data_IF_090188216705
#
_entry.id   IF_090188216705
#
_cell.length_a   1.000
_cell.length_b   1.000
_cell.length_c   1.000
_cell.angle_alpha   90.00
_cell.angle_beta   90.00
_cell.angle_gamma   90.00
#
_symmetry.space_group_name_H-M   'P 1'
#
loop_
_entity.id
_entity.type
_entity.pdbx_description
1 polymer ?
#
# COMPACT_ATOMS: atom_id res chain seq x y z
N UNK A 1 11.21 9.95 14.53
CA UNK A 1 10.93 10.50 13.00
C UNK A 1 9.79 9.92 12.41
N UNK A 2 9.05 10.55 12.32
CA UNK A 2 7.59 9.61 11.46
C UNK A 2 8.41 10.06 10.04
N UNK A 3 8.15 8.93 8.93
CA UNK A 3 7.85 9.88 7.21
C UNK A 3 6.69 8.74 6.76
N UNK A 4 5.99 9.47 6.08
CA UNK A 4 4.83 9.21 5.81
C UNK A 4 4.96 9.29 3.97
N UNK A 5 4.07 8.13 3.20
CA UNK A 5 3.67 8.67 2.24
C UNK A 5 3.61 9.61 1.33
N UNK A 6 3.92 10.20 0.37
CA UNK A 6 3.40 11.31 -0.56
C UNK A 6 2.67 11.08 -1.38
N UNK A 7 1.99 9.78 -1.33
CA UNK A 7 0.73 9.20 -1.77
C UNK A 7 -0.20 9.46 -1.77
N UNK A 8 -0.80 9.60 -2.83
CA UNK A 8 -2.93 9.50 -2.41
C UNK A 8 -3.32 8.34 -2.12
N UNK A 9 -3.01 8.05 -0.79
CA UNK A 9 -3.91 7.00 -0.36
C UNK A 9 -5.09 7.52 -0.17
N UNK A 10 -5.61 8.46 0.16
CA UNK A 10 -6.82 8.52 0.12
C UNK A 10 -7.80 7.94 -1.44
N UNK A 11 -7.35 8.69 -2.25
CA UNK A 11 -7.36 8.23 -3.60
C UNK A 11 -7.52 7.15 -4.36
N UNK A 12 -6.55 6.18 -3.97
CA UNK A 12 -6.33 4.86 -4.04
C UNK A 12 -7.29 4.06 -3.35
N UNK A 13 -7.42 4.41 -2.18
CA UNK A 13 -8.75 3.41 -1.26
C UNK A 13 -9.91 3.42 -1.92
N UNK A 14 -10.32 4.81 -2.14
CA UNK A 14 -12.07 5.64 -2.65
C UNK A 14 -11.87 4.35 -4.19
N UNK A 15 -10.92 4.76 -4.80
CA UNK A 15 -10.58 3.05 -6.15
C UNK A 15 -10.93 1.89 -5.98
N UNK A 16 -10.17 1.49 -5.12
CA UNK A 16 -10.31 -0.04 -4.31
C UNK A 16 -11.56 -0.45 -3.74
N UNK A 17 -11.94 0.60 -2.93
CA UNK A 17 -13.41 0.67 -2.17
C UNK A 17 -15.11 0.13 -3.52
N UNK A 18 -14.69 1.39 -4.43
CA UNK A 18 -15.25 0.78 -5.65
C UNK A 18 -15.38 -0.97 -6.45
N UNK A 19 -14.42 -1.11 -6.51
CA UNK A 19 -14.36 -2.44 -6.67
C UNK A 19 -14.60 -3.87 -5.59
N UNK A 20 -15.04 -3.38 -4.57
CA UNK A 20 -15.55 -4.10 -3.82
C UNK A 20 -14.63 -4.63 -2.72
N UNK A 21 -13.19 -4.49 -2.17
CA UNK A 21 -12.48 -4.93 -1.63
C UNK A 21 -12.44 -3.83 -0.11
N UNK A 22 -12.64 -5.06 0.68
CA UNK A 22 -12.61 -4.47 1.95
C UNK A 22 -11.13 -3.86 2.54
N UNK A 23 -10.80 -2.78 2.58
CA UNK A 23 -9.98 -2.04 2.11
C UNK A 23 -9.97 -1.13 3.57
N UNK A 24 -8.21 -0.87 3.99
CA UNK A 24 -8.11 0.71 5.18
C UNK A 24 -7.25 1.25 5.27
N UNK A 25 -6.76 2.38 5.54
CA UNK A 25 -5.61 3.10 5.60
C UNK A 25 -5.14 2.58 6.71
N UNK A 26 -3.97 1.98 7.28
CA UNK A 26 -3.37 1.65 8.18
C UNK A 26 -2.45 2.83 8.78
N UNK A 27 -2.37 3.37 9.98
CA UNK A 27 -1.78 4.23 10.88
C UNK A 27 -0.54 3.25 11.14
N UNK A 28 0.26 2.44 10.86
CA UNK A 28 1.36 1.85 11.58
C UNK A 28 1.97 0.37 10.74
N UNK A 29 3.42 0.39 9.87
CA UNK A 29 3.69 -0.68 9.39
C UNK A 29 4.50 -1.54 10.30
N UNK A 30 3.73 -1.72 11.77
CA UNK A 30 4.41 -2.45 12.62
C UNK A 30 5.92 -2.01 13.43
N UNK A 31 6.42 -2.81 13.95
CA UNK A 31 7.68 -2.83 14.38
C UNK A 31 8.89 -3.92 14.05
N UNK A 32 8.35 -4.69 13.01
CA UNK A 32 9.49 -5.89 12.91
C UNK A 32 10.11 -5.59 11.06
N UNK A 33 10.45 -6.07 10.45
CA UNK A 33 11.13 -5.82 9.28
C UNK A 33 10.33 -5.18 8.13
N UNK A 34 8.84 -5.63 8.24
CA UNK A 34 7.70 -4.34 7.30
C UNK A 34 8.27 -3.27 7.41
N UNK A 35 8.11 -2.20 8.65
CA UNK A 35 8.48 -1.30 8.64
C UNK A 35 9.69 -0.79 8.78
N UNK A 36 10.97 -1.32 9.10
CA UNK A 36 12.33 -1.09 8.21
C UNK A 36 12.39 -1.15 7.08
N UNK A 37 11.97 -1.81 6.09
CA UNK A 37 11.96 -1.77 4.95
C UNK A 37 10.91 -0.46 4.22
N UNK A 38 9.90 -0.53 5.07
CA UNK A 38 9.39 0.87 4.81
C UNK A 38 9.95 2.16 5.12
N UNK A 39 9.87 2.26 5.83
CA UNK A 39 11.36 3.52 6.18
C UNK A 39 12.31 3.67 5.03
N UNK A 40 13.10 2.77 5.14
CA UNK A 40 14.04 3.21 3.97
C UNK A 40 13.66 3.19 2.89
N UNK A 41 12.70 2.27 2.26
CA UNK A 41 11.64 3.09 0.67
C UNK A 41 11.22 4.05 0.81
N UNK A 42 11.04 4.89 1.72
CA UNK A 42 10.50 6.10 1.87
C UNK A 42 11.35 7.29 1.96
N UNK A 43 12.56 6.46 2.62
CA UNK A 43 13.89 7.58 2.64
C UNK A 43 14.66 7.62 1.46
N UNK A 44 14.70 6.55 0.58
CA UNK A 44 14.91 6.37 -0.56
C UNK A 44 14.20 7.10 -2.08
N UNK A 45 13.09 6.89 -1.20
CA UNK A 45 11.90 7.34 -2.47
C UNK A 45 11.96 9.42 -2.34
N UNK A 46 12.40 9.87 -1.13
CA UNK A 46 12.55 11.47 -1.12
C UNK A 46 13.46 11.83 -1.50
N UNK A 47 14.77 11.49 -1.52
CA UNK A 47 15.81 11.37 -2.11
C UNK A 47 15.83 11.56 -3.74
N UNK A 48 15.00 10.48 -4.20
CA UNK A 48 15.07 9.83 -5.99
C UNK A 48 14.30 10.85 -6.23
N UNK A 49 13.50 11.51 -5.79
CA UNK A 49 11.46 12.10 -6.39
C UNK A 49 10.81 10.66 -6.95
N UNK A 50 10.83 9.77 -6.27
CA UNK A 50 9.93 8.48 -6.45
C UNK A 50 8.90 8.77 -5.32
N UNK A 51 8.01 8.07 -5.39
CA UNK A 51 7.01 8.07 -4.25
C UNK A 51 7.24 6.27 -3.99
N UNK A 52 6.75 5.37 -2.83
CA UNK A 52 6.36 5.03 -1.83
C UNK A 52 5.38 4.38 -0.90
N UNK A 53 5.00 3.16 -1.33
CA UNK A 53 3.80 2.59 -0.83
C UNK A 53 4.58 1.50 0.10
N UNK A 54 3.43 1.11 0.98
CA UNK A 54 3.59 -0.36 1.88
C UNK A 54 1.98 -1.22 1.83
N UNK A 55 1.46 -2.16 1.09
CA UNK A 55 0.41 -2.69 1.95
C UNK A 55 0.37 -3.94 2.65
N UNK A 56 -0.45 -4.03 3.36
CA UNK A 56 -0.43 -5.79 4.57
C UNK A 56 -1.27 -6.49 3.82
N UNK A 57 -1.18 -7.30 3.47
CA UNK A 57 -2.34 -8.44 3.38
C UNK A 57 -2.03 -9.70 4.07
N UNK A 58 -3.52 -9.94 4.12
CA UNK A 58 -3.83 -11.24 5.40
C UNK A 58 -3.35 -12.32 4.74
N UNK A 59 -3.11 -13.37 5.67
CA UNK A 59 -2.71 -14.90 5.31
C UNK A 59 -3.85 -15.27 4.37
N UNK A 60 -3.07 -16.00 3.45
CA UNK A 60 -4.06 -16.83 2.44
C UNK A 60 -5.22 -17.70 2.93
N UNK A 61 -4.98 -18.13 4.20
CA UNK A 61 -5.70 -19.14 4.91
C UNK A 61 -7.54 -18.10 5.25
N UNK A 62 -7.09 -16.93 5.53
CA UNK A 62 -8.33 -15.44 5.75
C UNK A 62 -8.94 -15.04 4.65
N UNK A 63 -7.45 -15.02 3.25
CA UNK A 63 -8.01 -14.36 1.90
C UNK A 63 -7.58 -14.97 1.15
N UNK A 64 -8.14 -15.67 0.16
CA UNK A 64 -7.64 -16.75 -0.85
C UNK A 64 -6.84 -16.24 -1.69
N UNK A 65 -5.72 -16.98 -2.33
CA UNK A 65 -4.21 -16.11 -3.26
C UNK A 65 -4.84 -15.57 -4.39
N UNK A 66 -5.90 -16.69 -4.90
CA UNK A 66 -6.59 -15.60 -5.72
C UNK A 66 -7.11 -14.32 -6.40
N UNK A 67 -7.74 -14.23 -5.11
CA UNK A 67 -8.43 -13.00 -4.52
C UNK A 67 -7.33 -11.68 -4.10
N UNK A 68 -6.18 -12.04 -3.85
CA UNK A 68 -5.28 -11.33 -3.48
C UNK A 68 -4.34 -10.83 -4.93
N UNK A 69 -4.19 -11.91 -5.70
CA UNK A 69 -3.62 -11.34 -6.87
C UNK A 69 -4.50 -10.41 -7.76
N UNK A 70 -5.80 -10.87 -7.80
CA UNK A 70 -6.55 -9.75 -8.46
C UNK A 70 -6.58 -8.10 -7.65
N UNK A 71 -6.50 -8.26 -6.30
CA UNK A 71 -6.29 -6.94 -5.56
C UNK A 71 -5.28 -6.49 -5.86
N UNK A 72 -3.86 -7.10 -6.26
CA UNK A 72 -2.42 -6.14 -6.35
C UNK A 72 -2.83 -5.88 -8.23
N UNK A 73 -3.18 -6.37 -8.75
CA UNK A 73 -3.43 -5.68 -9.82
C UNK A 73 -4.65 -4.51 -9.95
N UNK A 74 -5.64 -4.69 -9.27
CA UNK A 74 -6.76 -3.49 -8.83
C UNK A 74 -5.81 -2.11 -7.93
N UNK A 75 -4.61 -2.60 -7.14
CA UNK A 75 -4.04 -1.49 -6.70
C UNK A 75 -2.76 -1.04 -7.48
N UNK A 76 -2.15 -2.15 -8.23
CA UNK A 76 -1.68 -0.98 -9.65
C UNK A 76 -2.07 -0.37 -10.54
N UNK A 77 -3.12 -0.87 -10.73
CA UNK A 77 -4.48 0.24 -11.72
C UNK A 77 -4.55 1.82 -10.70
N UNK A 78 -4.70 1.59 -10.04
CA UNK A 78 -5.29 2.44 -8.69
C UNK A 78 -4.30 3.63 -8.09
N UNK A 79 -2.76 3.00 -7.95
CA UNK A 79 -1.70 3.67 -7.89
C UNK A 79 -1.38 4.45 -9.31
N UNK A 80 -1.60 3.78 -10.63
CA UNK A 80 -1.11 4.61 -12.09
C UNK A 80 -2.55 5.66 -12.40
N UNK A 81 -3.56 5.48 -11.44
CA UNK A 81 -4.37 6.44 -11.74
C UNK A 81 -4.54 7.80 -10.82
N UNK A 82 -3.56 7.36 -9.68
CA UNK A 82 -3.51 8.39 -8.51
C UNK A 82 -2.14 9.43 -8.23
N UNK A 83 -1.25 8.92 -9.36
CA UNK A 83 0.05 9.45 -9.54
C UNK A 83 -0.28 10.80 -10.43
#
# INVERSE_FOLDING_TARGET
MEVLTSMHVDAILKSLKKGAYDVMISGNAGRFVCNYVYYHSLRFAEQKGNKSLFVHVPLFARIDQETQMRFTASLLDAIASAC
#
